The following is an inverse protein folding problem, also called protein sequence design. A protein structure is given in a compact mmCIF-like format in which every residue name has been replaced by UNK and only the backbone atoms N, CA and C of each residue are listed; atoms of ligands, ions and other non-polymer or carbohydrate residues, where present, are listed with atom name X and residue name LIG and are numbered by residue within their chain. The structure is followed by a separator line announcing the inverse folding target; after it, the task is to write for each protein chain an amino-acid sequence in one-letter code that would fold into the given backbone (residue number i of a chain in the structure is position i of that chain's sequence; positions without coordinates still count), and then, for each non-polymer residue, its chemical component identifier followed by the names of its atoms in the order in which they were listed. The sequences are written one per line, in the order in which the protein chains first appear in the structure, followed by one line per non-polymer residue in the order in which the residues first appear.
data_IF_529767223564
#
_entry.id   IF_529767223564
#
_cell.length_a   1.000
_cell.length_b   1.000
_cell.length_c   1.000
_cell.angle_alpha   90.00
_cell.angle_beta   90.00
_cell.angle_gamma   90.00
#
_symmetry.space_group_name_H-M   'P 1'
#
loop_
_entity.id
_entity.type
_entity.pdbx_description
1 polymer ?
#
# COMPACT_ATOMS: atom_id res chain seq x y z
N UNK A 1 16.47 5.15 3.38
CA UNK A 1 17.89 5.56 2.24
C UNK A 1 17.23 7.13 2.26
N UNK A 2 18.08 8.14 2.08
CA UNK A 2 18.22 9.61 1.54
C UNK A 2 18.14 9.57 0.06
N UNK A 3 17.45 9.90 -0.98
CA UNK A 3 17.34 10.49 -2.04
C UNK A 3 17.09 11.63 -2.58
N UNK A 4 17.88 12.42 -3.06
CA UNK A 4 17.31 13.77 -3.59
C UNK A 4 16.09 13.67 -4.44
N UNK A 5 15.64 15.21 -4.35
CA UNK A 5 14.69 15.40 -5.89
C UNK A 5 14.67 15.39 -7.23
N UNK A 6 16.02 15.34 -7.04
CA UNK A 6 16.97 15.72 -8.51
C UNK A 6 17.30 13.96 -8.91
N UNK A 7 17.28 13.24 -7.80
CA UNK A 7 17.74 12.30 -8.31
C UNK A 7 16.27 11.14 -8.59
N UNK A 8 15.05 11.19 -7.75
CA UNK A 8 13.97 10.96 -8.10
C UNK A 8 13.72 11.49 -9.48
N UNK A 9 13.25 12.67 -9.62
CA UNK A 9 12.89 12.90 -11.02
C UNK A 9 14.02 12.34 -12.07
N UNK A 10 15.44 12.35 -11.87
CA UNK A 10 16.10 11.55 -12.87
C UNK A 10 15.19 10.01 -13.43
N UNK A 11 15.37 9.23 -11.86
CA UNK A 11 14.69 8.20 -11.96
C UNK A 11 13.28 7.80 -12.58
N UNK A 12 12.53 9.20 -12.75
CA UNK A 12 11.18 8.89 -13.02
C UNK A 12 10.95 9.55 -14.54
N UNK A 13 11.73 10.54 -15.37
CA UNK A 13 12.19 10.67 -15.86
C UNK A 13 11.45 12.34 -15.88
N UNK A 14 11.40 12.97 -14.84
CA UNK A 14 10.67 14.66 -14.19
C UNK A 14 11.64 15.04 -14.27
N UNK A 15 11.13 16.96 -14.32
CA UNK A 15 12.20 17.04 -13.98
C UNK A 15 12.28 17.52 -12.47
N UNK A 16 13.37 18.07 -11.93
CA UNK A 16 13.48 18.73 -10.50
C UNK A 16 12.18 19.64 -9.86
N UNK A 17 11.90 20.53 -10.87
CA UNK A 17 10.74 21.74 -10.64
C UNK A 17 9.59 20.61 -10.55
N UNK A 18 9.37 19.49 -11.74
CA UNK A 18 7.67 18.74 -11.41
C UNK A 18 8.31 18.18 -10.49
N UNK A 19 8.75 17.77 -9.33
CA UNK A 19 8.60 16.84 -8.71
C UNK A 19 8.65 17.55 -7.31
N UNK A 20 8.98 18.88 -7.13
CA UNK A 20 8.82 19.99 -6.65
C UNK A 20 6.88 20.27 -6.50
N UNK A 21 6.81 20.70 -7.44
CA UNK A 21 5.34 21.02 -7.63
C UNK A 21 4.76 19.99 -7.30
N UNK A 22 4.88 18.40 -7.43
CA UNK A 22 4.10 17.31 -7.02
C UNK A 22 3.68 16.85 -5.23
N UNK A 23 5.47 17.68 -4.51
CA UNK A 23 4.98 17.43 -3.07
C UNK A 23 4.50 18.78 -2.86
N UNK A 24 4.47 20.11 -3.84
CA UNK A 24 3.88 21.28 -3.10
C UNK A 24 2.46 21.18 -3.25
N UNK A 25 1.56 20.12 -3.79
CA UNK A 25 0.28 19.52 -4.36
C UNK A 25 -0.18 20.64 -5.63
N UNK A 26 0.55 21.77 -6.06
CA UNK A 26 0.49 22.59 -7.15
C UNK A 26 -0.09 21.91 -8.02
N UNK A 27 0.41 20.51 -8.42
CA UNK A 27 0.28 19.78 -10.05
C UNK A 27 -0.53 18.27 -9.40
N UNK A 28 -1.19 18.16 -9.79
CA UNK A 28 -2.16 16.88 -9.60
C UNK A 28 -1.24 15.71 -10.55
N UNK A 29 -1.05 14.70 -9.86
CA UNK A 29 -0.49 13.42 -10.47
C UNK A 29 -1.00 12.11 -10.48
N UNK A 30 -0.96 11.77 -11.95
CA UNK A 30 -1.51 10.64 -12.32
C UNK A 30 -1.12 9.26 -11.59
N UNK A 31 -2.37 8.71 -11.52
CA UNK A 31 -2.01 7.01 -10.36
C UNK A 31 -0.92 6.66 -11.48
N UNK A 32 -0.73 6.45 -12.68
CA UNK A 32 -0.02 5.72 -13.07
C UNK A 32 2.09 6.38 -12.94
N UNK A 33 2.11 7.90 -12.94
CA UNK A 33 3.04 8.39 -12.14
C UNK A 33 3.50 7.75 -10.81
N UNK A 34 2.48 8.26 -9.96
CA UNK A 34 2.56 7.67 -8.27
C UNK A 34 2.95 6.42 -8.07
N UNK A 35 2.55 5.21 -9.25
CA UNK A 35 3.49 4.11 -8.64
C UNK A 35 4.94 4.14 -9.55
N UNK A 36 5.10 4.75 -10.53
CA UNK A 36 6.09 4.73 -10.93
C UNK A 36 7.09 5.63 -9.53
N UNK A 37 6.50 6.52 -9.11
CA UNK A 37 7.26 6.94 -8.10
C UNK A 37 7.75 6.04 -6.11
N UNK A 38 6.04 5.27 -6.81
CA UNK A 38 7.06 4.43 -5.42
C UNK A 38 7.82 3.19 -5.49
N UNK A 39 7.68 2.89 -7.03
CA UNK A 39 8.81 1.66 -7.39
C UNK A 39 9.89 2.44 -6.93
N UNK A 40 10.49 4.01 -7.84
CA UNK A 40 11.85 4.31 -7.14
C UNK A 40 11.98 5.00 -5.87
N UNK A 41 10.56 5.19 -4.99
CA UNK A 41 10.98 5.33 -3.30
C UNK A 41 11.23 3.80 -2.66
N UNK A 42 11.07 3.18 -3.56
CA UNK A 42 11.34 1.67 -3.14
C UNK A 42 9.90 1.46 -1.65
N UNK A 43 8.78 2.48 -1.86
CA UNK A 43 7.77 2.48 -0.78
C UNK A 43 6.68 1.70 -1.49
N UNK A 44 5.67 1.65 -0.80
CA UNK A 44 3.99 1.48 -0.82
C UNK A 44 3.62 1.93 -1.74
N UNK A 45 2.80 1.64 -2.14
CA UNK A 45 1.61 2.72 -2.89
C UNK A 45 0.88 3.22 -2.38
N UNK A 46 0.37 2.78 -1.12
CA UNK A 46 -0.59 3.08 -0.60
C UNK A 46 -0.13 4.14 0.36
N UNK A 47 1.27 3.95 0.86
CA UNK A 47 2.15 5.38 1.74
C UNK A 47 2.03 6.66 0.97
N UNK A 48 1.91 6.45 -0.54
CA UNK A 48 1.94 7.63 -1.53
C UNK A 48 0.25 8.30 -1.95
N UNK A 49 -0.35 7.50 -1.63
CA UNK A 49 -2.26 8.18 -1.78
C UNK A 49 -2.91 8.01 -0.57
N UNK A 50 -2.34 7.69 0.42
CA UNK A 50 -3.05 7.84 1.77
C UNK A 50 -2.55 9.50 2.57
N UNK A 51 -4.23 9.75 2.88
CA UNK A 51 -3.82 11.22 3.40
C UNK A 51 -2.89 11.28 4.58
N UNK A 52 -3.11 10.37 5.64
CA UNK A 52 -2.03 10.05 6.55
C UNK A 52 -0.63 8.87 6.73
N UNK A 53 -0.46 8.76 5.40
CA UNK A 53 1.41 8.56 5.42
C UNK A 53 1.06 6.95 5.29
N UNK A 54 -0.19 6.32 4.81
CA UNK A 54 -0.22 5.05 4.28
C UNK A 54 0.60 3.75 5.29
N UNK A 55 0.46 4.37 6.95
CA UNK A 55 -0.11 3.30 8.08
C UNK A 55 -1.55 3.03 6.99
N UNK A 56 -2.00 1.86 6.64
CA UNK A 56 -3.51 1.29 6.39
C UNK A 56 -3.73 1.79 8.18
N UNK A 57 -4.51 2.63 8.16
CA UNK A 57 -5.31 2.96 9.90
C UNK A 57 -5.15 1.29 10.43
N UNK A 58 -4.11 1.52 11.74
CA UNK A 58 -3.72 0.01 12.53
C UNK A 58 -5.52 -0.20 12.92
N UNK A 59 -5.87 -0.44 11.79
CA UNK A 59 -7.44 -1.02 12.22
C UNK A 59 -7.22 -2.30 13.58
N UNK A 60 -7.40 -1.41 15.04
CA UNK A 60 -6.97 -2.12 15.79
C UNK A 60 -7.64 -3.58 15.82
N UNK A 61 -7.10 -4.45 15.42
CA UNK A 61 -7.63 -5.90 14.77
C UNK A 61 -7.98 -6.45 16.60
N UNK A 62 -9.42 -6.63 16.66
CA UNK A 62 -9.92 -7.55 17.59
C UNK A 62 -8.82 -8.66 17.84
N UNK A 63 -8.56 -8.77 19.16
CA UNK A 63 -7.60 -9.93 19.02
C UNK A 63 -8.51 -11.44 18.70
N UNK A 64 -9.60 -11.64 18.14
CA UNK A 64 -10.12 -12.73 17.28
C UNK A 64 -9.61 -12.70 16.01
N UNK A 65 -9.33 -11.20 15.17
CA UNK A 65 -9.13 -10.88 13.85
C UNK A 65 -7.43 -11.10 13.81
N UNK A 66 -6.45 -11.03 14.94
CA UNK A 66 -5.22 -11.57 15.30
C UNK A 66 -5.35 -12.67 15.33
N UNK A 67 -5.86 -13.92 15.98
CA UNK A 67 -5.51 -14.57 15.85
C UNK A 67 -5.88 -15.59 15.11
N UNK A 68 -6.96 -15.34 14.17
CA UNK A 68 -7.68 -15.63 12.96
C UNK A 68 -6.34 -15.30 12.12
N UNK A 69 -6.00 -14.31 11.58
CA UNK A 69 -4.58 -13.84 10.56
C UNK A 69 -3.41 -15.24 11.11
N UNK A 70 -3.38 -15.50 11.91
CA UNK A 70 -2.43 -15.88 12.64
C UNK A 70 -2.11 -17.27 12.56
N UNK A 71 -2.96 -17.93 13.12
CA UNK A 71 -3.63 -19.45 13.00
C UNK A 71 -3.77 -19.51 10.88
N UNK A 72 -4.61 -18.76 10.77
CA UNK A 72 -4.60 -18.82 9.12
C UNK A 72 -3.33 -19.09 8.06
N UNK A 73 -2.34 -18.67 8.44
CA UNK A 73 -0.98 -18.43 7.90
C UNK A 73 -0.24 -19.53 7.85
N UNK A 74 -0.66 -20.28 9.03
CA UNK A 74 0.21 -21.53 9.08
C UNK A 74 -0.69 -22.53 8.26
N UNK A 75 -1.85 -22.67 8.01
CA UNK A 75 -2.55 -23.76 7.06
C UNK A 75 -1.89 -23.73 5.41
N UNK A 76 -2.04 -25.21 5.09
CA UNK A 76 -1.49 -25.26 3.87
C UNK A 76 -2.44 -24.60 2.92
N UNK A 77 -2.67 -24.74 1.69
CA UNK A 77 -3.53 -24.44 0.77
C UNK A 77 -5.02 -24.87 0.70
N UNK A 78 -5.02 -26.23 1.15
CA UNK A 78 -6.73 -26.84 1.07
C UNK A 78 -7.14 -26.56 1.90
N UNK A 79 -6.45 -26.45 3.58
CA UNK A 79 -7.15 -25.96 4.89
C UNK A 79 -7.90 -24.46 4.39
N UNK A 80 -6.66 -23.78 4.03
CA UNK A 80 -7.17 -21.93 3.21
C UNK A 80 -8.55 -22.43 2.92
N UNK A 81 -8.30 -22.83 1.83
CA UNK A 81 -9.93 -23.06 0.84
C UNK A 81 -10.91 -22.72 2.01
N UNK A 82 -10.41 -24.27 2.28
CA UNK A 82 -12.01 -24.57 3.63
C UNK A 82 -12.39 -23.52 4.27
N UNK A 83 -11.49 -23.18 5.33
CA UNK A 83 -11.14 -22.06 6.05
C UNK A 83 -12.35 -20.51 5.44
N UNK A 84 -11.61 -20.20 4.51
CA UNK A 84 -12.46 -19.24 3.28
C UNK A 84 -13.75 -19.29 2.77
N UNK A 85 -14.31 -21.28 2.42
CA UNK A 85 -15.84 -21.33 2.01
C UNK A 85 -16.33 -21.02 3.04
N UNK A 86 -15.88 -21.54 4.37
CA UNK A 86 -16.93 -21.98 5.85
C UNK A 86 -17.18 -20.50 5.87
N UNK A 87 -15.87 -19.63 5.91
CA UNK A 87 -16.48 -17.74 6.65
C UNK A 87 -17.42 -16.78 5.52
N UNK A 88 -17.19 -17.29 3.87
CA UNK A 88 -18.41 -17.17 3.41
C UNK A 88 -19.61 -17.48 3.56
N UNK A 89 -20.03 -18.58 3.98
CA UNK A 89 -21.16 -19.79 4.19
C UNK A 89 -22.13 -19.26 5.22
N UNK A 90 -21.68 -18.78 6.28
CA UNK A 90 -21.16 -18.32 7.61
C UNK A 90 -21.67 -16.45 6.82
N UNK A 91 -21.17 -16.03 6.18
CA UNK A 91 -21.58 -14.17 6.11
C UNK A 91 -22.80 -14.02 5.10
N UNK A 92 -23.19 -14.85 4.63
CA UNK A 92 -24.17 -14.79 3.60
C UNK A 92 -25.92 -14.71 4.64
N UNK A 93 -26.94 -13.91 5.14
CA UNK A 93 -27.94 -13.72 5.37
C UNK A 93 -28.76 -14.98 5.31
#
# INVERSE_FOLDING_TARGET
MRMTQSELGQAVGLTFQQIQKYEQGSNRISASMLLQLSQALKADFSALVAPDGGRPAETVRSIQEEQLLSDFTRLDADRRRLVLDLARTLGEP
#
